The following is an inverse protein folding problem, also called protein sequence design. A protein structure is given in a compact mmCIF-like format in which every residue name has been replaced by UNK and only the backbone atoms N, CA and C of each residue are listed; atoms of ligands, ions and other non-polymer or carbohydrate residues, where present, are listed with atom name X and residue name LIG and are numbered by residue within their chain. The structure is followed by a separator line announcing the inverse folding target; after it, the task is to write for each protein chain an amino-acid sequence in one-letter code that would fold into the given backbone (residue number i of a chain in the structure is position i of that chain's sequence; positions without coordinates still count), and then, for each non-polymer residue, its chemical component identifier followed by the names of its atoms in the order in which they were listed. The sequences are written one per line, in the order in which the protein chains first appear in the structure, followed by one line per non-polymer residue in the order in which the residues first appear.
data_IF_264524601012
#
_entry.id   IF_264524601012
#
_cell.length_a   1.000
_cell.length_b   1.000
_cell.length_c   1.000
_cell.angle_alpha   90.00
_cell.angle_beta   90.00
_cell.angle_gamma   90.00
#
_symmetry.space_group_name_H-M   'P 1'
#
loop_
_entity.id
_entity.type
_entity.pdbx_description
1 polymer ?
#
# COMPACT_ATOMS: atom_id res chain seq x y z
N UNK A 1 9.78 9.20 -19.02
CA UNK A 1 10.31 9.27 -17.98
C UNK A 1 11.73 9.47 -18.59
N UNK A 2 11.99 10.09 -18.78
CA UNK A 2 13.55 10.61 -18.92
C UNK A 2 14.37 11.06 -17.76
N UNK A 3 15.38 10.34 -17.45
CA UNK A 3 16.53 10.56 -16.46
C UNK A 3 17.08 11.74 -16.56
N UNK A 4 16.93 12.97 -15.97
CA UNK A 4 17.73 14.11 -16.59
C UNK A 4 19.10 14.37 -15.62
N UNK A 5 19.31 13.39 -14.15
CA UNK A 5 20.35 13.08 -13.97
C UNK A 5 20.53 11.44 -13.55
N UNK A 6 21.74 11.08 -14.03
CA UNK A 6 21.98 9.25 -13.27
C UNK A 6 22.48 8.96 -12.30
N UNK A 7 23.06 10.42 -11.52
CA UNK A 7 23.79 10.39 -9.97
C UNK A 7 23.27 10.70 -9.03
N UNK A 8 22.07 11.38 -9.07
CA UNK A 8 21.35 11.74 -8.10
C UNK A 8 19.82 11.56 -7.82
N UNK A 9 19.50 10.75 -9.05
CA UNK A 9 18.60 10.53 -9.14
C UNK A 9 18.24 8.61 -8.75
N UNK A 10 17.47 7.84 -7.39
CA UNK A 10 17.51 6.63 -7.55
C UNK A 10 16.85 5.96 -8.43
N UNK A 11 17.89 4.69 -8.17
CA UNK A 11 16.97 3.88 -9.41
C UNK A 11 15.30 3.75 -9.10
N UNK A 12 14.70 3.65 -10.42
CA UNK A 12 13.59 3.49 -10.44
C UNK A 12 12.98 2.00 -9.68
N UNK A 13 12.15 2.06 -8.45
CA UNK A 13 11.60 1.17 -8.12
C UNK A 13 10.05 0.07 -7.80
N UNK A 14 9.51 -0.57 -7.53
CA UNK A 14 8.35 -0.93 -7.90
C UNK A 14 7.01 -0.75 -6.86
N UNK A 15 6.83 0.01 -6.91
CA UNK A 15 5.89 0.83 -5.80
C UNK A 15 4.70 0.61 -5.76
N UNK A 16 3.55 0.18 -5.45
CA UNK A 16 2.23 0.54 -5.21
C UNK A 16 1.66 0.89 -5.74
N UNK A 17 0.85 1.23 -6.85
CA UNK A 17 0.15 2.44 -7.69
C UNK A 17 -1.45 2.41 -7.37
N UNK A 18 -2.15 1.19 -7.13
CA UNK A 18 -3.21 1.24 -7.08
C UNK A 18 -3.85 -0.04 -5.75
N UNK A 19 -4.04 0.26 -4.74
CA UNK A 19 -4.70 0.04 -3.60
C UNK A 19 -5.83 -0.01 -3.09
N UNK A 20 -6.19 -1.18 -2.83
CA UNK A 20 -7.52 -1.43 -2.03
C UNK A 20 -7.73 -1.14 -0.87
N UNK A 21 -9.23 -1.54 -0.26
CA UNK A 21 -9.63 -1.94 1.38
C UNK A 21 -10.21 -2.92 1.63
N UNK A 22 -9.84 -3.94 2.59
CA UNK A 22 -10.34 -4.87 3.33
C UNK A 22 -10.79 -4.93 4.61
N UNK A 23 -11.96 -5.50 4.71
CA UNK A 23 -12.31 -5.60 6.19
C UNK A 23 -12.38 -7.01 7.04
N UNK A 24 -11.73 -6.45 7.84
CA UNK A 24 -11.36 -7.42 9.43
C UNK A 24 -12.08 -6.92 10.36
N UNK A 25 -12.58 -8.70 10.63
CA UNK A 25 -13.64 -8.98 11.73
C UNK A 25 -12.84 -9.54 12.93
N UNK A 26 -12.24 -8.82 14.06
CA UNK A 26 -11.19 -9.49 14.98
C UNK A 26 -11.84 -9.13 16.90
N UNK A 27 -11.21 -9.71 17.66
CA UNK A 27 -11.95 -9.30 19.03
C UNK A 27 -10.29 -8.04 19.55
N UNK A 28 -10.82 -7.16 20.00
CA UNK A 28 -9.71 -6.32 20.42
C UNK A 28 -9.19 -6.82 22.03
N UNK A 29 -8.26 -5.92 22.35
CA UNK A 29 -7.81 -6.65 23.54
C UNK A 29 -9.01 -6.60 25.09
N UNK A 30 -9.95 -6.12 24.81
CA UNK A 30 -10.84 -6.19 25.66
C UNK A 30 -12.33 -7.14 25.49
N UNK A 31 -11.73 -8.13 24.55
CA UNK A 31 -12.71 -9.38 24.33
C UNK A 31 -13.88 -8.53 23.22
N UNK A 32 -14.16 -7.46 22.70
CA UNK A 32 -14.99 -7.06 21.83
C UNK A 32 -14.99 -7.33 20.41
N UNK A 33 -15.91 -7.56 19.78
CA UNK A 33 -16.03 -8.01 18.51
C UNK A 33 -16.09 -6.60 17.42
N UNK A 34 -14.98 -6.68 16.59
CA UNK A 34 -14.75 -5.87 15.81
C UNK A 34 -15.19 -5.58 14.66
N UNK A 35 -15.86 -5.28 13.68
CA UNK A 35 -15.61 -5.23 12.45
C UNK A 35 -15.01 -3.95 11.48
N UNK A 36 -13.91 -3.86 11.11
CA UNK A 36 -12.73 -2.87 11.00
C UNK A 36 -13.17 -2.67 9.48
N UNK A 37 -12.88 -1.94 8.64
CA UNK A 37 -12.69 -1.36 6.73
C UNK A 37 -11.44 -0.47 7.09
N UNK A 38 -9.90 -1.78 6.81
CA UNK A 38 -9.14 -0.75 6.33
C UNK A 38 -8.49 -0.60 5.38
N UNK A 39 -8.14 0.93 4.97
CA UNK A 39 -7.80 1.33 3.54
C UNK A 39 -6.76 1.16 3.08
N UNK A 40 -6.30 0.57 2.16
CA UNK A 40 -4.80 0.67 1.17
C UNK A 40 -4.17 -0.45 1.97
N UNK A 41 -4.72 -1.44 2.32
CA UNK A 41 -4.06 -2.82 2.83
C UNK A 41 -3.93 -3.67 1.27
N UNK A 42 -4.45 -3.67 0.59
CA UNK A 42 -4.31 -4.61 -0.75
C UNK A 42 -3.92 -4.18 -1.65
N UNK A 43 -2.82 -4.08 -2.26
CA UNK A 43 -2.22 -3.95 -3.30
C UNK A 43 -2.78 -4.84 -4.67
N UNK A 44 -3.38 -3.76 -5.64
CA UNK A 44 -4.22 -4.15 -6.65
C UNK A 44 -3.05 -4.14 -8.03
N UNK A 45 -2.02 -2.94 -8.49
CA UNK A 45 -1.33 -2.80 -8.62
C UNK A 45 -0.01 -1.95 -8.98
N UNK A 46 0.98 -2.43 -8.90
CA UNK A 46 2.75 -2.16 -9.05
C UNK A 46 3.04 -1.12 -10.52
N UNK A 47 3.84 0.22 -9.66
CA UNK A 47 4.30 0.68 -11.05
C UNK A 47 5.79 0.97 -10.97
N UNK A 48 6.58 1.37 -12.10
CA UNK A 48 7.94 2.22 -11.69
C UNK A 48 8.01 3.41 -11.27
N UNK A 49 8.42 3.89 -9.65
CA UNK A 49 8.77 4.99 -9.52
C UNK A 49 9.97 5.61 -10.05
#
# INVERSE_FOLDING_TARGET
VHFINPETVPKPCCAPTQLNAISVLYFDDSSNVILKKYRNMVVRACGCH
#
